data_IF_625956896160
#
_entry.id   IF_625956896160
#
_cell.length_a   1.000
_cell.length_b   1.000
_cell.length_c   1.000
_cell.angle_alpha   90.00
_cell.angle_beta   90.00
_cell.angle_gamma   90.00
#
_symmetry.space_group_name_H-M   'P 1'
#
loop_
_entity.id
_entity.type
_entity.pdbx_description
1 polymer ?
#
# COMPACT_ATOMS: atom_id res chain seq x y z
N UNK A 1 29.77 -70.45 23.78
CA UNK A 1 29.23 -69.59 24.56
C UNK A 1 29.78 -68.23 24.23
N UNK A 2 29.59 -67.89 23.17
CA UNK A 2 30.71 -65.89 23.17
C UNK A 2 28.70 -65.51 22.69
N UNK A 3 28.30 -65.72 22.55
CA UNK A 3 26.80 -64.84 22.29
C UNK A 3 25.59 -64.41 23.17
N UNK A 4 25.93 -64.58 24.43
CA UNK A 4 24.78 -63.79 25.86
C UNK A 4 25.47 -62.40 25.60
N UNK A 5 27.05 -61.50 25.80
CA UNK A 5 27.71 -61.02 26.03
C UNK A 5 27.65 -59.71 24.92
N UNK A 6 27.73 -60.51 23.49
CA UNK A 6 27.80 -59.40 22.33
C UNK A 6 26.25 -58.62 22.10
N UNK A 7 25.28 -59.85 22.30
CA UNK A 7 24.21 -59.37 22.21
C UNK A 7 23.58 -58.50 22.95
N UNK A 8 23.85 -58.29 24.18
CA UNK A 8 23.82 -57.72 25.61
C UNK A 8 23.93 -56.25 25.20
N UNK A 9 25.47 -56.25 25.00
CA UNK A 9 26.13 -55.14 24.20
C UNK A 9 25.38 -54.30 23.31
N UNK A 10 25.30 -55.19 22.18
CA UNK A 10 24.35 -54.27 21.27
C UNK A 10 23.18 -54.18 21.61
N UNK A 11 22.57 -54.62 22.04
CA UNK A 11 21.19 -53.68 23.02
C UNK A 11 21.49 -52.66 23.63
N UNK A 12 22.45 -52.56 24.29
CA UNK A 12 22.47 -51.37 25.27
C UNK A 12 22.82 -50.14 23.98
N UNK A 13 23.90 -50.64 23.17
CA UNK A 13 24.49 -49.41 22.50
C UNK A 13 22.99 -49.16 21.45
N UNK A 14 22.32 -49.39 20.92
CA UNK A 14 20.63 -49.90 20.04
C UNK A 14 19.76 -48.73 21.42
N UNK A 15 19.89 -49.58 22.09
CA UNK A 15 19.31 -48.41 23.00
C UNK A 15 19.66 -47.29 23.60
N UNK A 16 20.97 -46.58 23.78
CA UNK A 16 21.47 -45.57 23.51
C UNK A 16 21.41 -44.68 22.52
N UNK A 17 21.08 -45.01 21.22
CA UNK A 17 21.30 -44.60 19.72
C UNK A 17 20.05 -44.34 20.44
N UNK A 18 18.94 -44.90 20.33
CA UNK A 18 17.55 -44.39 19.85
C UNK A 18 17.45 -43.61 21.14
N UNK A 19 17.48 -43.79 22.19
CA UNK A 19 17.60 -42.37 23.09
C UNK A 19 18.23 -41.04 22.48
N UNK A 20 19.27 -41.14 22.34
CA UNK A 20 20.02 -40.08 21.18
C UNK A 20 19.35 -39.52 20.47
N UNK A 21 18.51 -40.34 19.52
CA UNK A 21 18.02 -39.80 18.23
C UNK A 21 16.85 -39.29 18.75
N UNK A 22 16.01 -39.79 20.26
CA UNK A 22 14.81 -38.97 20.38
C UNK A 22 14.98 -37.84 20.77
N UNK A 23 16.40 -37.69 21.37
CA UNK A 23 16.56 -36.47 22.05
C UNK A 23 17.16 -35.42 21.10
N UNK A 24 17.60 -35.80 19.66
CA UNK A 24 17.89 -35.06 18.52
C UNK A 24 16.69 -34.65 18.21
N UNK A 25 15.63 -35.80 17.71
CA UNK A 25 14.26 -35.04 17.52
C UNK A 25 13.65 -34.19 18.10
N UNK A 26 13.35 -34.42 19.60
CA UNK A 26 13.27 -33.76 20.77
C UNK A 26 13.96 -32.13 20.39
N UNK A 27 14.89 -31.41 20.05
CA UNK A 27 15.70 -30.43 20.29
C UNK A 27 15.47 -30.38 18.62
N UNK A 28 15.63 -30.51 17.61
CA UNK A 28 15.05 -30.32 16.66
C UNK A 28 13.40 -29.76 16.63
N UNK A 29 12.40 -30.54 16.94
CA UNK A 29 11.36 -30.29 16.84
C UNK A 29 10.92 -28.69 17.77
N UNK A 30 12.03 -28.12 18.88
CA UNK A 30 12.25 -27.18 19.84
C UNK A 30 12.45 -25.91 19.08
N UNK A 31 13.33 -26.16 18.23
CA UNK A 31 14.15 -25.37 16.83
C UNK A 31 13.43 -24.65 15.67
N UNK A 32 12.41 -25.98 15.14
CA UNK A 32 11.42 -25.99 13.95
C UNK A 32 10.24 -24.65 14.52
N UNK A 33 9.99 -25.15 15.98
CA UNK A 33 8.97 -24.20 16.60
C UNK A 33 9.56 -22.52 17.05
N UNK A 34 10.70 -22.14 17.24
CA UNK A 34 11.32 -21.37 17.38
C UNK A 34 11.27 -20.50 15.53
N UNK A 35 12.02 -20.65 15.06
CA UNK A 35 12.14 -20.39 13.63
C UNK A 35 10.67 -20.50 13.24
N UNK A 36 9.65 -21.36 13.22
CA UNK A 36 8.37 -20.60 12.83
C UNK A 36 8.28 -19.85 13.58
N UNK A 37 8.54 -19.28 14.67
CA UNK A 37 7.57 -18.13 15.46
C UNK A 37 8.55 -16.60 15.20
N UNK A 38 9.78 -16.76 14.59
CA UNK A 38 10.94 -15.60 14.42
C UNK A 38 10.45 -15.44 12.65
N UNK A 39 9.88 -16.59 12.03
CA UNK A 39 9.31 -16.19 10.72
C UNK A 39 8.63 -15.30 10.63
N UNK A 40 7.61 -16.22 11.64
CA UNK A 40 5.76 -14.92 11.96
C UNK A 40 6.10 -13.87 12.26
N UNK A 41 6.91 -13.50 13.41
CA UNK A 41 7.21 -11.98 13.39
C UNK A 41 8.35 -11.28 12.36
N UNK A 42 8.91 -11.85 11.61
CA UNK A 42 9.49 -11.15 10.36
C UNK A 42 8.38 -10.94 9.52
N UNK A 43 7.24 -11.67 8.88
CA UNK A 43 6.32 -11.40 8.17
C UNK A 43 5.19 -10.40 8.56
N UNK A 44 4.77 -10.64 10.09
CA UNK A 44 4.02 -9.49 10.71
C UNK A 44 4.89 -8.09 10.01
N UNK A 45 6.43 -8.05 10.48
CA UNK A 45 6.80 -6.53 10.59
C UNK A 45 6.70 -6.44 8.45
N UNK A 46 7.50 -7.20 7.86
CA UNK A 46 7.05 -7.06 6.92
C UNK A 46 5.80 -6.42 6.06
N UNK A 47 4.74 -6.77 6.44
CA UNK A 47 3.62 -6.88 6.36
C UNK A 47 3.40 -5.22 6.94
N UNK A 48 3.74 -4.67 7.80
CA UNK A 48 3.65 -3.56 8.83
C UNK A 48 4.43 -2.72 7.91
N UNK A 49 5.62 -2.65 7.21
CA UNK A 49 6.54 -1.97 6.71
C UNK A 49 6.09 -1.72 5.35
N UNK A 50 5.53 -2.69 5.04
CA UNK A 50 5.13 -2.49 3.47
C UNK A 50 3.77 -1.36 3.58
N UNK A 51 2.64 -1.81 4.27
CA UNK A 51 1.32 -1.07 4.88
C UNK A 51 1.95 1.00 5.19
N UNK A 52 2.76 0.58 5.95
CA UNK A 52 3.69 2.44 6.25
C UNK A 52 4.15 2.87 5.19
N UNK A 53 4.96 1.96 4.05
CA UNK A 53 5.44 2.64 2.62
C UNK A 53 3.95 3.35 1.83
N UNK A 54 3.28 2.12 1.97
CA UNK A 54 2.29 2.72 0.76
C UNK A 54 0.98 3.63 1.78
N UNK A 55 1.10 3.76 2.68
CA UNK A 55 0.16 5.07 3.33
C UNK A 55 1.07 6.06 3.41
N UNK A 56 2.30 6.08 3.81
CA UNK A 56 3.67 7.33 3.79
C UNK A 56 3.18 7.79 2.13
N UNK A 57 3.56 7.24 0.83
CA UNK A 57 3.19 7.78 -0.81
C UNK A 57 2.20 8.20 -0.60
N UNK A 58 0.97 7.63 -0.59
CA UNK A 58 -0.70 8.11 -0.30
C UNK A 58 -0.96 9.25 0.01
N UNK A 59 -0.20 9.88 1.26
CA UNK A 59 0.71 11.11 1.83
C UNK A 59 0.66 12.38 1.01
N UNK A 60 1.88 11.93 1.00
CA UNK A 60 2.88 12.56 0.06
C UNK A 60 1.92 12.92 -1.39
N UNK A 61 1.17 11.98 -2.07
CA UNK A 61 0.59 12.64 -3.04
C UNK A 61 -0.47 12.93 -3.10
N UNK A 62 -1.39 13.21 -1.81
CA UNK A 62 -2.71 14.05 -1.47
C UNK A 62 -2.12 15.56 -1.06
N UNK A 63 -1.06 15.48 -0.61
CA UNK A 63 -0.28 17.01 -0.13
C UNK A 63 0.16 17.66 -1.09
N UNK A 64 0.71 16.60 -2.37
CA UNK A 64 0.78 17.49 -3.82
C UNK A 64 -0.15 18.05 -4.21
N UNK A 65 -1.19 16.99 -4.36
CA UNK A 65 -2.25 17.12 -5.17
C UNK A 65 -3.56 18.54 -4.39
N UNK A 66 -3.57 18.62 -3.29
CA UNK A 66 -4.06 19.61 -2.54
C UNK A 66 -3.14 21.14 -2.15
N UNK A 67 -1.69 20.98 -2.55
CA UNK A 67 -1.22 22.26 -2.84
C UNK A 67 -1.30 23.24 -4.32
N UNK A 68 -1.70 21.87 -5.33
CA UNK A 68 -1.81 22.87 -6.37
C UNK A 68 -3.17 23.56 -6.72
N UNK A 69 -3.24 24.38 -6.71
CA UNK A 69 -4.43 25.68 -7.52
C UNK A 69 -5.28 24.62 -8.28
N UNK A 70 -6.73 24.71 -7.96
CA UNK A 70 -7.58 23.67 -9.33
C UNK A 70 -7.22 24.44 -10.64
N UNK A 71 -7.19 25.75 -10.98
CA UNK A 71 -6.52 26.32 -11.80
C UNK A 71 -4.89 25.25 -12.57
N UNK A 72 -4.66 25.35 -11.87
CA UNK A 72 -3.07 24.57 -12.28
C UNK A 72 -3.10 23.49 -12.53
N UNK A 73 -4.39 23.32 -12.71
CA UNK A 73 -4.56 21.22 -12.78
C UNK A 73 -4.92 21.39 -14.53
N UNK A 74 -5.62 22.16 -15.35
CA UNK A 74 -5.86 22.50 -16.39
C UNK A 74 -5.09 24.07 -16.84
N UNK A 75 -3.80 24.38 -16.93
CA UNK A 75 -3.39 25.52 -17.25
C UNK A 75 -3.32 25.95 -18.76
N UNK A 76 -3.39 25.62 -19.44
CA UNK A 76 -3.86 25.45 -21.33
C UNK A 76 -4.92 25.62 -21.55
N UNK A 77 -6.11 26.00 -20.33
CA UNK A 77 -7.95 26.14 -20.59
C UNK A 77 -7.84 27.81 -21.06
N UNK A 78 -8.26 27.44 -22.75
CA UNK A 78 -8.35 29.48 -23.62
C UNK A 78 -9.49 29.37 -22.47
N UNK A 79 -10.13 30.39 -22.34
CA UNK A 79 -11.18 31.07 -21.61
C UNK A 79 -11.32 31.94 -22.90
N UNK A 80 -12.51 31.24 -23.90
CA UNK A 80 -13.12 32.14 -25.05
C UNK A 80 -14.57 32.52 -24.45
N UNK A 81 -14.86 34.01 -25.17
CA UNK A 81 -15.85 34.45 -24.20
C UNK A 81 -17.47 33.51 -24.41
N UNK A 82 -18.13 33.22 -23.63
CA UNK A 82 -19.67 32.29 -23.55
C UNK A 82 -19.62 30.60 -23.67
N UNK A 83 -18.41 30.09 -24.00
CA UNK A 83 -18.00 28.71 -23.80
C UNK A 83 -16.56 28.54 -23.33
N UNK A 84 -16.44 27.80 -22.38
CA UNK A 84 -14.95 27.49 -22.08
C UNK A 84 -14.36 26.32 -22.69
N UNK A 85 -13.78 26.61 -23.92
CA UNK A 85 -13.40 25.89 -24.75
C UNK A 85 -12.06 25.16 -24.31
N UNK A 86 -11.81 24.00 -24.11
CA UNK A 86 -10.21 23.39 -23.05
C UNK A 86 -9.80 22.87 -24.15
N UNK A 87 -8.57 23.26 -24.59
CA UNK A 87 -7.33 22.75 -25.69
C UNK A 87 -6.34 22.67 -24.75
N UNK A 88 -6.42 21.38 -24.63
CA UNK A 88 -4.64 20.71 -24.02
C UNK A 88 -5.15 19.63 -22.95
N UNK A 89 -3.91 18.92 -23.01
CA UNK A 89 -3.88 17.76 -21.91
C UNK A 89 -3.78 18.54 -20.34
N UNK A 90 -3.77 17.69 -18.99
CA UNK A 90 -3.55 18.18 -17.84
C UNK A 90 -1.86 18.30 -17.79
N UNK A 91 -1.34 19.02 -16.81
CA UNK A 91 -0.10 19.00 -16.58
C UNK A 91 0.45 17.46 -16.60
N UNK A 92 1.43 16.77 -17.10
CA UNK A 92 1.43 15.38 -16.88
C UNK A 92 1.69 14.74 -15.70
N UNK A 93 2.44 15.69 -14.55
CA UNK A 93 2.93 15.69 -13.25
C UNK A 93 0.97 14.97 -12.46
N UNK A 94 0.62 15.87 -12.40
CA UNK A 94 -0.76 15.90 -11.80
C UNK A 94 -1.45 15.15 -12.38
N UNK A 95 -1.48 14.93 -13.33
CA UNK A 95 -2.31 13.31 -13.79
C UNK A 95 -1.45 11.80 -13.65
N UNK A 96 -0.48 11.78 -13.75
CA UNK A 96 0.32 10.91 -13.09
C UNK A 96 -0.07 10.97 -11.10
N UNK A 97 0.34 11.53 -10.74
CA UNK A 97 0.16 11.60 -9.09
C UNK A 97 -1.22 11.15 -8.98
N UNK A 98 -2.56 11.96 -9.29
CA UNK A 98 -3.80 11.42 -9.31
C UNK A 98 -4.09 10.09 -9.77
N UNK A 99 -3.55 9.07 -10.56
CA UNK A 99 -3.67 8.11 -11.35
C UNK A 99 -2.88 7.17 -10.39
N UNK A 100 -1.84 7.45 -9.45
CA UNK A 100 -0.98 6.86 -8.97
C UNK A 100 -1.95 6.80 -7.06
N UNK A 101 -2.33 8.04 -6.63
CA UNK A 101 -3.26 7.80 -5.71
C UNK A 101 -4.41 7.39 -6.12
N UNK A 102 -4.88 7.31 -6.78
CA UNK A 102 -6.07 6.51 -7.09
C UNK A 102 -6.14 4.98 -7.30
N UNK A 103 -5.09 4.40 -7.56
CA UNK A 103 -4.42 3.36 -7.22
C UNK A 103 -4.24 2.68 -5.52
N UNK A 104 -4.09 3.17 -4.28
CA UNK A 104 -4.07 3.09 -3.59
C UNK A 104 -5.49 3.86 -2.63
N UNK A 105 -5.82 4.41 -3.30
CA UNK A 105 -7.38 4.76 -2.42
C UNK A 105 -8.23 3.09 -2.33
N UNK A 106 -8.54 2.96 -1.34
CA UNK A 106 -9.65 2.22 -0.66
C UNK A 106 -11.18 2.29 -0.29
N UNK A 107 -11.86 1.10 -1.40
CA UNK A 107 -13.44 1.49 -1.41
C UNK A 107 -13.74 1.63 0.04
N UNK A 108 -14.43 2.71 0.11
CA UNK A 108 -15.65 2.51 1.44
C UNK A 108 -15.02 3.32 2.59
N UNK A 109 -13.39 2.97 2.59
CA UNK A 109 -12.56 3.76 4.26
C UNK A 109 -11.92 4.82 3.83
N UNK A 110 -12.18 5.71 2.37
CA UNK A 110 -11.93 7.31 2.10
C UNK A 110 -12.70 7.56 2.05
N UNK A 111 -12.62 8.88 2.03
CA UNK A 111 -13.77 9.75 1.82
C UNK A 111 -13.54 10.45 0.10
N UNK A 112 -12.35 9.80 -0.25
CA UNK A 112 -12.37 10.21 -1.35
C UNK A 112 -13.01 9.25 -2.64
N UNK A 113 -14.06 9.79 -3.30
CA UNK A 113 -14.63 8.57 -4.21
C UNK A 113 -13.88 8.38 -5.44
N UNK A 114 -13.71 7.65 -5.53
CA UNK A 114 -12.92 6.68 -6.77
C UNK A 114 -13.61 7.18 -8.16
N UNK A 115 -14.77 7.00 -8.04
CA UNK A 115 -15.62 7.38 -9.23
C UNK A 115 -15.36 9.04 -9.77
N UNK A 116 -15.35 9.60 -8.51
CA UNK A 116 -15.20 11.33 -8.83
C UNK A 116 -13.51 11.35 -9.77
N UNK A 117 -13.10 10.45 -9.11
CA UNK A 117 -11.82 10.27 -9.49
C UNK A 117 -11.09 10.04 -11.00
N UNK A 118 -12.18 8.92 -11.17
CA UNK A 118 -11.96 8.04 -12.51
C UNK A 118 -12.81 8.86 -13.88
N UNK A 119 -13.71 9.57 -13.35
CA UNK A 119 -14.07 10.69 -14.04
C UNK A 119 -13.23 11.92 -14.94
N UNK A 120 -12.69 12.48 -13.49
CA UNK A 120 -11.53 13.46 -13.43
C UNK A 120 -10.11 12.73 -14.89
N UNK A 121 -9.79 11.66 -14.58
CA UNK A 121 -8.87 10.62 -14.73
C UNK A 121 -9.45 10.54 -17.03
N UNK A 122 -10.63 10.32 -16.86
CA UNK A 122 -11.36 10.03 -18.35
C UNK A 122 -11.85 11.07 -19.21
N UNK A 123 -11.74 12.44 -18.33
CA UNK A 123 -11.61 14.00 -18.96
C UNK A 123 -10.56 14.18 -19.69
N UNK A 124 -9.43 14.30 -19.29
CA UNK A 124 -8.34 14.34 -18.94
C UNK A 124 -7.79 13.46 -20.18
N UNK A 125 -8.22 11.99 -20.50
CA UNK A 125 -7.93 11.19 -21.38
C UNK A 125 -8.16 11.65 -22.50
N UNK A 126 -9.45 11.85 -22.75
CA UNK A 126 -10.21 12.69 -23.58
C UNK A 126 -9.56 13.78 -24.42
N UNK A 127 -9.18 14.70 -23.54
CA UNK A 127 -8.72 15.84 -23.55
C UNK A 127 -7.18 15.49 -24.89
N UNK A 128 -6.24 14.58 -23.93
CA UNK A 128 -5.17 14.10 -24.32
C UNK A 128 -5.08 13.66 -26.03
N UNK A 129 -6.17 13.25 -26.39
CA UNK A 129 -6.59 12.99 -27.72
C UNK A 129 -7.26 13.79 -28.52
N UNK A 130 -7.70 15.18 -27.78
CA UNK A 130 -8.10 16.68 -28.47
C UNK A 130 -9.17 16.58 -28.63
N UNK A 131 -9.76 15.96 -27.70
CA UNK A 131 -11.64 15.94 -27.86
C UNK A 131 -11.79 17.23 -26.98
N UNK A 132 -13.01 18.06 -27.99
CA UNK A 132 -13.19 19.17 -27.29
C UNK A 132 -14.21 18.76 -25.78
N UNK A 133 -14.25 19.31 -24.68
CA UNK A 133 -15.42 19.48 -23.79
C UNK A 133 -15.95 20.79 -23.81
N UNK A 134 -17.67 21.07 -23.68
CA UNK A 134 -17.87 21.93 -23.43
C UNK A 134 -18.39 22.46 -22.40
N UNK A 135 -18.50 21.94 -21.18
CA UNK A 135 -18.51 22.55 -20.05
C UNK A 135 -17.58 21.77 -18.93
N UNK A 136 -16.48 22.69 -18.62
CA UNK A 136 -15.49 22.08 -17.52
C UNK A 136 -15.55 22.33 -15.71
N UNK A 137 -16.87 22.95 -16.12
CA UNK A 137 -17.16 23.60 -14.57
C UNK A 137 -17.66 22.44 -13.61
N UNK A 138 -17.98 21.25 -14.24
CA UNK A 138 -18.70 20.65 -13.31
C UNK A 138 -16.97 19.31 -12.78
N UNK A 139 -15.97 19.49 -14.02
CA UNK A 139 -14.78 18.80 -13.88
C UNK A 139 -14.04 19.43 -12.67
N UNK A 140 -13.75 20.49 -13.13
CA UNK A 140 -13.42 21.76 -11.36
C UNK A 140 -14.18 21.61 -10.65
N UNK A 141 -15.22 21.83 -9.85
CA UNK A 141 -15.98 21.09 -9.31
C UNK A 141 -15.93 19.97 -8.40
N UNK A 142 -15.32 19.08 -9.34
CA UNK A 142 -15.30 17.59 -8.98
C UNK A 142 -13.67 17.68 -7.91
N UNK A 143 -12.52 18.31 -8.96
CA UNK A 143 -11.26 18.54 -8.64
C UNK A 143 -11.75 19.13 -6.87
N UNK A 144 -12.15 20.05 -7.24
CA UNK A 144 -12.35 20.98 -5.87
C UNK A 144 -12.75 20.06 -4.42
N UNK A 145 -14.10 19.13 -4.88
CA UNK A 145 -14.84 18.52 -3.70
C UNK A 145 -13.53 17.18 -3.68
N UNK A 146 -12.89 16.87 -4.64
CA UNK A 146 -11.75 15.49 -4.37
C UNK A 146 -10.64 16.19 -3.79
N UNK A 147 -10.23 17.45 -3.49
CA UNK A 147 -9.15 18.45 -2.71
C UNK A 147 -9.76 18.10 -1.48
N UNK A 148 -11.16 18.11 -0.92
CA UNK A 148 -11.55 18.94 0.15
C UNK A 148 -11.35 17.46 1.15
N UNK A 149 -12.26 16.47 -0.12
CA UNK A 149 -11.61 14.84 0.62
C UNK A 149 -10.77 14.20 1.09
N UNK A 150 -9.52 14.76 0.08
CA UNK A 150 -8.29 14.82 0.58
C UNK A 150 -7.83 15.17 1.84
N UNK A 151 -8.40 16.48 2.35
CA UNK A 151 -7.68 17.09 3.13
C UNK A 151 -8.33 16.86 4.11
N UNK A 152 -9.69 16.31 4.41
CA UNK A 152 -9.75 15.20 5.29
C UNK A 152 -9.43 13.91 5.71
N UNK A 153 -9.17 13.53 4.57
CA UNK A 153 -8.29 11.68 5.00
C UNK A 153 -7.24 11.84 5.27
N UNK A 154 -6.46 13.20 4.86
CA UNK A 154 -5.17 13.46 5.63
C UNK A 154 -4.56 13.44 6.71
N UNK A 155 -5.56 13.93 8.03
CA UNK A 155 -5.54 13.68 9.50
C UNK A 155 -5.40 12.66 9.66
N UNK A 156 -6.53 11.77 9.17
CA UNK A 156 -6.61 10.08 9.25
C UNK A 156 -5.47 9.48 8.80
N UNK A 157 -4.76 9.20 7.55
CA UNK A 157 -3.64 8.91 7.09
C UNK A 157 -2.55 9.02 8.54
N UNK A 158 -2.32 10.43 8.52
CA UNK A 158 -1.06 10.95 8.99
C UNK A 158 -0.97 10.55 10.39
N UNK A 159 -2.17 10.51 11.05
CA UNK A 159 -2.27 9.39 12.52
C UNK A 159 -2.07 7.83 12.30
N UNK A 160 -2.45 7.32 11.41
CA UNK A 160 -2.42 6.00 11.19
C UNK A 160 -0.71 6.07 10.97
N UNK A 161 -0.44 6.93 10.32
CA UNK A 161 1.26 6.63 10.20
C UNK A 161 1.64 6.62 11.56
N UNK A 162 1.34 7.49 12.79
CA UNK A 162 2.15 7.84 13.73
C UNK A 162 2.02 6.24 14.66
N UNK A 163 0.55 5.55 14.86
CA UNK A 163 0.38 4.80 15.59
C UNK A 163 1.22 3.54 14.49
N UNK A 164 1.58 3.58 13.71
CA UNK A 164 2.29 2.20 12.50
C UNK A 164 3.77 2.24 13.21
N UNK A 165 4.19 3.34 13.34
CA UNK A 165 5.43 3.59 13.40
C UNK A 165 5.66 3.73 15.31
N UNK A 166 4.99 3.76 15.99
CA UNK A 166 5.22 3.77 17.54
C UNK A 166 4.79 2.52 17.72
N UNK A 167 4.01 1.42 17.51
CA UNK A 167 4.52 0.25 17.12
C UNK A 167 5.91 -0.45 17.06
N UNK A 168 6.22 0.51 16.07
CA UNK A 168 7.84 -0.25 15.77
C UNK A 168 9.08 0.13 16.50
N UNK A 169 8.37 1.03 17.52
CA UNK A 169 9.71 0.92 18.85
C UNK A 169 9.69 0.75 20.23
N UNK A 170 8.58 -0.38 19.94
CA UNK A 170 8.68 -1.55 21.59
C UNK A 170 8.95 -2.68 20.62
#
# INVERSE_FOLDING_TARGET
MIDSDVTLLASVVLAAATVFLAVFTWILGKATKQLGRIESARDEDRKRERKLRLLSLKVMLAEQLVAIPVVDFMPTAIKEVGAEHYRGGPANVNAFNLRQLYELLEYGRDQVLKADVELVLSVWDQLGIGAQYTTMKDVFEKIQRIKEQLNGDLFRWRDEIVELSALAAY
#
